data_IF_428187453728
#
_entry.id   IF_428187453728
#
_cell.length_a   1.000
_cell.length_b   1.000
_cell.length_c   1.000
_cell.angle_alpha   90.00
_cell.angle_beta   90.00
_cell.angle_gamma   90.00
#
_symmetry.space_group_name_H-M   'P 1'
#
loop_
_entity.id
_entity.type
_entity.pdbx_description
1 polymer ?
#
# COMPACT_ATOMS: atom_id res chain seq x y z
N UNK A 1 5.77 -31.22 7.55
CA UNK A 1 4.86 -30.97 6.33
C UNK A 1 5.29 -29.54 5.75
N UNK A 2 5.20 -28.96 5.23
CA UNK A 2 5.93 -27.56 4.71
C UNK A 2 4.68 -26.83 4.28
N UNK A 3 4.89 -25.73 5.52
CA UNK A 3 4.14 -24.28 5.29
C UNK A 3 4.89 -23.30 4.30
N UNK A 4 4.34 -23.86 3.24
CA UNK A 4 4.79 -22.54 1.89
C UNK A 4 3.93 -21.65 2.15
N UNK A 5 4.02 -20.63 3.11
CA UNK A 5 3.35 -19.33 3.12
C UNK A 5 3.69 -18.55 1.88
N UNK A 6 2.85 -18.61 0.75
CA UNK A 6 2.76 -17.95 -0.56
C UNK A 6 2.06 -16.81 -0.22
N UNK A 7 2.84 -15.95 -0.16
CA UNK A 7 2.06 -14.20 -0.26
C UNK A 7 1.68 -13.59 -0.96
N UNK A 8 0.75 -14.59 -1.73
CA UNK A 8 0.67 -14.15 -3.47
C UNK A 8 0.63 -12.49 -3.06
N UNK A 9 1.56 -12.12 -3.86
CA UNK A 9 1.15 -10.46 -3.60
C UNK A 9 1.04 -10.19 -5.24
N UNK A 10 -0.04 -10.37 -5.73
CA UNK A 10 -0.53 -9.77 -7.19
C UNK A 10 -1.81 -8.69 -6.87
N UNK A 11 -1.58 -8.01 -6.53
CA UNK A 11 -2.62 -7.05 -6.27
C UNK A 11 -3.43 -6.99 -7.95
N UNK A 12 -3.49 -7.80 -8.50
CA UNK A 12 -4.51 -7.89 -9.79
C UNK A 12 -5.46 -6.75 -9.29
N UNK A 13 -5.17 -5.40 -9.96
CA UNK A 13 -6.60 -4.23 -9.97
C UNK A 13 -7.47 -4.68 -11.04
N UNK A 14 -7.74 -5.51 -10.90
CA UNK A 14 -9.52 -5.62 -11.92
C UNK A 14 -9.41 -4.11 -12.25
N UNK A 15 -9.61 -4.52 -13.98
CA UNK A 15 -9.26 -3.00 -14.30
C UNK A 15 -11.08 -1.97 -14.89
N UNK A 16 -12.07 -2.75 -13.77
CA UNK A 16 -13.47 -1.70 -13.93
C UNK A 16 -13.00 -0.16 -13.37
N UNK A 17 -12.18 -0.08 -13.28
CA UNK A 17 -12.06 2.11 -12.22
C UNK A 17 -10.58 2.50 -12.84
N UNK A 18 -10.02 2.41 -13.62
CA UNK A 18 -9.28 2.92 -14.43
C UNK A 18 -9.71 4.25 -15.45
N UNK A 19 -9.50 5.62 -14.34
CA UNK A 19 -10.00 6.97 -14.78
C UNK A 19 -8.60 7.57 -15.63
N UNK A 20 -8.74 8.39 -16.83
CA UNK A 20 -7.62 8.87 -17.51
C UNK A 20 -7.99 10.39 -17.15
N UNK A 21 -7.09 10.86 -16.67
CA UNK A 21 -7.09 12.11 -16.44
C UNK A 21 -5.70 12.88 -16.92
N UNK A 22 -6.46 14.66 -17.52
CA UNK A 22 -5.43 15.39 -17.83
C UNK A 22 -4.40 16.21 -17.11
N UNK A 23 -3.16 16.60 -16.95
CA UNK A 23 -2.66 17.60 -15.82
C UNK A 23 -1.60 18.14 -16.10
N UNK A 24 -1.63 19.34 -16.20
CA UNK A 24 -0.39 20.18 -16.35
C UNK A 24 0.41 20.21 -15.56
N UNK A 25 1.96 19.17 -15.41
CA UNK A 25 3.13 19.00 -14.89
C UNK A 25 3.72 20.02 -14.93
N UNK A 26 4.82 20.43 -14.11
CA UNK A 26 5.75 21.32 -15.02
C UNK A 26 6.80 20.39 -14.89
N UNK A 27 8.09 20.55 -16.13
CA UNK A 27 8.78 19.41 -16.48
C UNK A 27 9.96 19.45 -15.56
N UNK A 28 10.28 20.52 -15.17
CA UNK A 28 10.93 19.60 -13.53
C UNK A 28 10.41 19.48 -12.75
N UNK A 29 9.43 19.07 -12.36
CA UNK A 29 8.42 18.00 -11.37
C UNK A 29 8.54 16.69 -11.56
N UNK A 30 8.32 16.86 -12.92
CA UNK A 30 8.13 15.50 -13.95
C UNK A 30 9.44 14.84 -13.87
N UNK A 31 10.07 15.68 -14.44
CA UNK A 31 12.16 14.72 -14.58
C UNK A 31 12.31 14.14 -13.09
N UNK A 32 12.11 14.97 -12.12
CA UNK A 32 12.18 14.55 -11.14
C UNK A 32 12.04 13.19 -10.46
N UNK A 33 9.91 13.11 -11.01
CA UNK A 33 9.21 12.61 -10.43
C UNK A 33 10.00 11.42 -11.04
N UNK A 34 10.09 11.05 -12.23
CA UNK A 34 10.44 10.30 -13.22
C UNK A 34 11.78 9.44 -12.68
N UNK A 35 12.76 10.85 -12.37
CA UNK A 35 14.29 9.81 -11.76
C UNK A 35 14.11 9.50 -10.51
N UNK A 36 13.49 9.93 -9.68
CA UNK A 36 13.36 9.67 -7.96
C UNK A 36 12.26 7.88 -8.26
N UNK A 37 11.43 8.00 -9.25
CA UNK A 37 10.92 6.68 -8.90
C UNK A 37 11.78 5.91 -10.06
N UNK A 38 12.58 6.23 -10.81
CA UNK A 38 13.30 5.22 -11.93
C UNK A 38 12.39 4.47 -13.52
N UNK A 39 11.45 5.36 -13.06
CA UNK A 39 10.26 4.76 -14.45
C UNK A 39 10.82 5.08 -15.86
N UNK A 40 10.19 4.32 -16.67
CA UNK A 40 10.80 4.43 -17.96
C UNK A 40 9.31 5.56 -18.51
N UNK A 41 8.33 5.65 -18.14
CA UNK A 41 7.33 6.50 -18.64
C UNK A 41 6.91 7.03 -17.26
N UNK A 42 6.34 8.55 -18.25
CA UNK A 42 6.05 9.06 -17.31
C UNK A 42 4.31 9.23 -16.75
N UNK A 43 3.45 7.96 -17.53
CA UNK A 43 2.38 7.35 -16.73
C UNK A 43 2.98 6.73 -15.33
N UNK A 44 3.79 5.55 -15.45
CA UNK A 44 4.37 4.95 -14.45
C UNK A 44 5.12 5.80 -13.11
N UNK A 45 6.24 6.98 -13.43
CA UNK A 45 6.36 7.63 -12.85
C UNK A 45 5.09 8.24 -12.09
N UNK A 46 4.27 8.62 -12.45
CA UNK A 46 2.70 9.57 -11.42
C UNK A 46 2.06 8.00 -10.67
N UNK A 47 2.05 7.10 -11.64
CA UNK A 47 1.03 6.21 -10.99
C UNK A 47 1.90 5.86 -9.50
N UNK A 48 3.15 5.65 -9.85
CA UNK A 48 4.31 4.99 -8.36
C UNK A 48 3.86 6.29 -7.62
N UNK A 49 3.98 7.85 -7.88
CA UNK A 49 4.63 8.61 -7.00
C UNK A 49 3.45 8.94 -6.28
N UNK A 50 1.77 8.24 -6.87
CA UNK A 50 0.69 8.74 -5.95
C UNK A 50 0.21 7.72 -5.04
N UNK A 51 0.99 6.31 -5.51
CA UNK A 51 0.22 5.05 -4.57
C UNK A 51 1.13 5.36 -3.36
N UNK A 52 2.45 5.75 -3.49
CA UNK A 52 3.60 6.25 -2.34
C UNK A 52 3.27 7.67 -1.53
N UNK A 53 2.38 7.97 -2.09
CA UNK A 53 1.78 9.66 -1.37
C UNK A 53 0.60 8.85 -0.36
N UNK A 54 -0.50 7.95 -1.23
CA UNK A 54 -1.36 7.22 -0.91
C UNK A 54 -0.89 6.61 0.51
N UNK A 55 0.01 5.78 0.44
CA UNK A 55 0.52 4.91 1.64
C UNK A 55 1.19 5.63 2.61
N UNK A 56 1.93 6.66 2.29
CA UNK A 56 2.13 7.39 3.26
C UNK A 56 1.05 8.40 4.16
N UNK A 57 0.11 8.67 3.52
CA UNK A 57 -0.81 9.24 4.48
C UNK A 57 -1.76 7.97 4.88
N UNK A 58 -1.77 7.05 4.50
CA UNK A 58 -2.96 5.67 5.27
C UNK A 58 -1.67 5.59 6.82
N UNK A 59 -0.61 5.74 6.55
CA UNK A 59 0.14 5.94 7.37
C UNK A 59 0.34 6.32 8.57
N UNK A 60 0.60 7.97 8.01
CA UNK A 60 -0.12 8.49 8.89
C UNK A 60 -1.45 8.72 9.67
N UNK A 61 -2.16 8.78 9.11
CA UNK A 61 -4.05 8.07 9.74
C UNK A 61 -3.47 7.11 10.62
N UNK A 62 -2.96 6.04 10.67
CA UNK A 62 -2.89 4.83 11.81
C UNK A 62 -2.30 5.25 12.67
N UNK A 63 -1.50 6.50 12.77
CA UNK A 63 -0.61 7.20 13.86
C UNK A 63 -1.19 7.63 14.50
N UNK A 64 -3.06 8.43 14.42
CA UNK A 64 -4.01 8.72 15.37
C UNK A 64 -4.42 7.98 15.93
N UNK A 65 -4.55 6.89 15.78
CA UNK A 65 -4.65 5.52 16.69
C UNK A 65 -3.71 4.98 17.83
N UNK A 66 -2.56 5.53 17.71
CA UNK A 66 -1.76 4.37 18.35
C UNK A 66 -1.88 5.18 20.19
N UNK A 67 -2.10 4.01 21.01
CA UNK A 67 -2.08 4.42 22.10
C UNK A 67 -4.07 4.20 22.31
N UNK A 68 -4.77 3.96 21.41
CA UNK A 68 -6.57 3.51 21.62
C UNK A 68 -6.56 2.42 21.40
N UNK A 69 -5.60 1.35 21.00
CA UNK A 69 -5.69 0.00 20.83
C UNK A 69 -5.29 -0.36 22.68
N UNK A 70 -6.59 -0.61 23.28
CA UNK A 70 -6.49 -0.66 24.17
C UNK A 70 -6.23 -2.51 24.96
N UNK A 71 -6.37 -2.94 24.28
CA UNK A 71 -6.36 -4.19 24.42
C UNK A 71 -6.06 -5.38 23.11
N UNK A 72 -5.03 -6.05 22.87
CA UNK A 72 -4.29 -7.18 22.25
C UNK A 72 -4.55 -7.99 22.30
N UNK A 73 -5.31 -9.35 21.69
CA UNK A 73 -5.41 -10.56 22.42
C UNK A 73 -3.91 -10.98 22.88
N UNK A 74 -3.68 -11.62 23.88
CA UNK A 74 -2.90 -12.38 24.07
C UNK A 74 -2.61 -13.89 23.10
N UNK A 75 -1.31 -14.21 23.15
CA UNK A 75 -0.54 -15.48 22.55
C UNK A 75 -2.25 -16.36 23.29
N UNK A 76 -2.15 -16.98 24.01
CA UNK A 76 -2.57 -17.17 24.89
C UNK A 76 -3.67 -17.46 24.56
N UNK A 77 -4.87 -16.33 24.31
CA UNK A 77 -5.89 -15.88 23.41
C UNK A 77 -6.31 -16.74 22.17
N UNK A 78 -5.15 -16.10 21.61
CA UNK A 78 -5.17 -16.83 20.22
C UNK A 78 -5.18 -18.05 19.74
N UNK A 79 -4.17 -18.84 20.83
CA UNK A 79 -4.01 -20.66 20.32
C UNK A 79 -5.24 -20.70 21.40
N UNK A 80 -5.88 -20.26 21.99
CA UNK A 80 -7.29 -21.12 22.75
C UNK A 80 -8.20 -20.79 21.77
N UNK A 81 -8.22 -20.12 20.61
CA UNK A 81 -9.28 -19.59 19.66
C UNK A 81 -9.27 -20.90 18.24
N UNK A 82 -8.08 -21.42 18.35
CA UNK A 82 -8.22 -22.48 17.11
C UNK A 82 -8.65 -24.16 18.08
N UNK A 83 -7.74 -24.12 19.40
CA UNK A 83 -8.82 -25.29 19.75
C UNK A 83 -10.44 -25.58 20.06
N UNK A 84 -10.79 -24.80 20.16
CA UNK A 84 -12.43 -25.23 19.76
C UNK A 84 -13.28 -25.35 18.48
N UNK A 85 -12.73 -26.21 17.61
CA UNK A 85 -12.97 -26.70 16.31
C UNK A 85 -13.28 -28.23 16.26
#
# INVERSE_FOLDING_TARGET
MKNHFIIEREYEISYSGIMKTSLDIPDRELADVMRFTKSKTKREAIVTAVVDFNRRQRMAALIRHSGKCTSLLSNEEIEGMEKTE
#
